data_IF_121469414069
#
_entry.id   IF_121469414069
#
_cell.length_a   1.000
_cell.length_b   1.000
_cell.length_c   1.000
_cell.angle_alpha   90.00
_cell.angle_beta   90.00
_cell.angle_gamma   90.00
#
_symmetry.space_group_name_H-M   'P 1'
#
loop_
_entity.id
_entity.type
_entity.pdbx_description
1 polymer ?
#
# COMPACT_ATOMS: atom_id res chain seq x y z
N UNK A 1 20.38 20.63 2.90
CA UNK A 1 20.01 20.76 4.37
C UNK A 1 20.81 19.11 4.73
N UNK A 2 21.87 19.21 6.01
CA UNK A 2 21.41 17.54 6.22
C UNK A 2 20.25 17.14 7.23
N UNK A 3 19.47 16.06 6.90
CA UNK A 3 18.17 16.15 7.83
C UNK A 3 18.44 15.05 8.96
N UNK A 4 20.33 15.23 8.99
CA UNK A 4 20.43 14.80 10.35
C UNK A 4 20.73 15.83 11.26
N UNK A 5 21.44 16.38 10.88
CA UNK A 5 21.76 17.73 11.06
C UNK A 5 20.26 18.49 11.88
N UNK A 6 19.44 18.62 11.30
CA UNK A 6 18.27 19.16 12.09
C UNK A 6 17.23 18.30 12.91
N UNK A 7 17.53 16.85 12.76
CA UNK A 7 16.94 15.49 14.00
C UNK A 7 17.85 15.94 15.29
N UNK A 8 19.43 16.42 15.01
CA UNK A 8 20.02 17.18 16.09
C UNK A 8 19.99 18.16 16.69
N UNK A 9 19.47 19.03 15.84
CA UNK A 9 19.09 20.02 16.70
C UNK A 9 17.39 20.46 17.50
N UNK A 10 16.75 19.38 16.54
CA UNK A 10 15.34 19.08 17.22
C UNK A 10 15.56 18.05 18.99
N UNK A 11 16.67 16.88 18.80
CA UNK A 11 16.78 16.26 19.66
C UNK A 11 17.83 16.77 21.08
N UNK A 12 18.53 18.54 20.74
CA UNK A 12 18.48 19.25 21.42
C UNK A 12 17.61 19.83 22.39
N UNK A 13 16.69 20.35 21.16
CA UNK A 13 15.66 21.25 22.35
C UNK A 13 14.92 20.51 23.15
N UNK A 14 14.73 18.98 22.89
CA UNK A 14 14.19 18.31 24.18
C UNK A 14 15.17 18.15 25.42
N UNK A 15 14.94 18.34 26.63
CA UNK A 15 15.49 18.50 28.05
C UNK A 15 15.59 16.68 28.38
N UNK A 16 14.35 16.19 28.04
CA UNK A 16 14.03 14.32 28.30
C UNK A 16 15.28 13.70 27.49
N UNK A 17 15.72 14.36 26.14
CA UNK A 17 16.30 13.51 25.43
C UNK A 17 18.02 13.30 25.80
N UNK A 18 18.57 14.28 26.51
CA UNK A 18 19.45 14.34 27.59
C UNK A 18 20.82 13.77 26.59
N UNK A 19 20.85 13.68 25.45
CA UNK A 19 21.68 13.40 24.58
C UNK A 19 22.40 14.61 23.28
N UNK A 20 23.41 15.42 23.85
CA UNK A 20 24.27 16.37 22.71
C UNK A 20 24.96 15.39 22.08
N UNK A 21 24.68 15.30 20.99
CA UNK A 21 25.11 14.47 19.04
C UNK A 21 24.74 15.16 18.03
N UNK A 22 25.70 15.40 17.50
CA UNK A 22 25.61 15.86 15.94
C UNK A 22 25.18 14.99 14.95
N UNK A 23 24.45 15.36 14.01
CA UNK A 23 24.11 14.84 12.75
C UNK A 23 24.97 13.69 12.10
N UNK A 24 26.15 13.45 12.25
CA UNK A 24 26.58 12.18 11.53
C UNK A 24 26.61 10.98 12.75
N UNK A 25 27.05 11.88 14.30
CA UNK A 25 26.58 10.55 14.89
C UNK A 25 25.35 10.07 15.08
N UNK A 26 24.43 10.72 15.05
CA UNK A 26 22.91 10.41 15.30
C UNK A 26 22.30 9.58 14.14
N UNK A 27 23.06 9.88 12.57
CA UNK A 27 23.05 8.81 11.59
C UNK A 27 23.74 7.55 11.76
N UNK A 28 25.17 7.61 12.26
CA UNK A 28 25.73 6.54 12.86
C UNK A 28 24.92 5.42 13.49
N UNK A 29 23.92 6.06 14.64
CA UNK A 29 23.26 5.37 15.59
C UNK A 29 21.95 5.05 15.03
N UNK A 30 21.57 6.02 14.28
CA UNK A 30 20.26 5.31 13.43
C UNK A 30 20.49 3.97 12.46
N UNK A 31 21.77 4.06 11.84
CA UNK A 31 21.88 3.15 11.05
C UNK A 31 22.20 1.53 11.90
N UNK A 32 22.78 1.93 13.06
CA UNK A 32 23.54 0.72 13.65
C UNK A 32 22.05 0.15 14.66
N UNK A 33 20.95 1.37 15.32
CA UNK A 33 19.88 0.28 15.71
C UNK A 33 19.12 -0.10 14.85
N UNK A 34 19.01 -0.42 13.20
CA UNK A 34 18.18 -0.16 12.18
C UNK A 34 19.05 -1.76 11.99
N UNK A 35 19.83 -1.69 12.01
CA UNK A 35 21.37 -3.18 11.60
C UNK A 35 20.83 -4.06 12.58
N UNK A 36 20.88 -3.76 13.57
CA UNK A 36 20.51 -4.28 14.80
C UNK A 36 19.54 -5.26 14.63
N UNK A 37 18.17 -4.43 14.87
CA UNK A 37 16.81 -4.73 15.13
C UNK A 37 16.39 -6.01 13.54
N UNK A 38 17.03 -5.55 12.46
CA UNK A 38 17.02 -6.34 11.47
C UNK A 38 17.89 -7.66 11.46
N UNK A 39 18.81 -7.70 12.29
CA UNK A 39 19.55 -8.78 12.67
C UNK A 39 19.00 -9.54 13.46
N UNK A 40 18.58 -9.26 14.70
CA UNK A 40 17.59 -9.07 16.19
C UNK A 40 16.27 -9.98 15.48
N UNK A 41 15.45 -9.36 14.01
CA UNK A 41 14.33 -10.59 13.74
C UNK A 41 14.70 -11.75 13.58
N UNK A 42 16.01 -11.81 12.85
CA UNK A 42 16.78 -13.34 12.92
C UNK A 42 17.05 -14.26 13.81
N UNK A 43 17.76 -13.36 14.61
CA UNK A 43 18.09 -13.97 15.88
C UNK A 43 17.61 -13.51 17.33
N UNK A 44 15.89 -13.76 17.61
CA UNK A 44 15.22 -13.78 18.69
C UNK A 44 15.75 -14.07 19.75
N UNK A 45 16.84 -13.54 20.91
CA UNK A 45 17.36 -13.82 21.88
C UNK A 45 18.18 -12.81 22.79
N UNK A 46 17.60 -12.16 23.80
CA UNK A 46 17.85 -12.03 25.12
C UNK A 46 18.46 -10.64 25.50
N UNK A 47 18.37 -10.43 26.32
CA UNK A 47 18.73 -9.58 28.18
C UNK A 47 18.66 -8.44 28.23
N UNK A 48 17.74 -7.86 29.03
CA UNK A 48 18.26 -6.68 30.08
C UNK A 48 17.58 -5.48 29.72
N UNK A 49 16.19 -4.89 30.46
CA UNK A 49 15.16 -3.77 30.24
C UNK A 49 13.96 -4.06 30.35
N UNK A 50 13.18 -3.20 31.25
CA UNK A 50 12.21 -3.19 31.26
C UNK A 50 11.49 -3.86 30.18
N UNK A 51 10.43 -4.41 30.35
CA UNK A 51 9.64 -5.19 29.11
C UNK A 51 8.74 -4.23 28.06
N UNK A 52 8.19 -3.28 28.65
CA UNK A 52 7.62 -1.90 28.12
C UNK A 52 8.33 -1.20 27.25
N UNK A 53 9.36 -0.67 27.40
CA UNK A 53 10.15 0.14 26.79
C UNK A 53 10.79 -0.53 25.31
N UNK A 54 10.84 -1.87 26.14
CA UNK A 54 11.48 -2.57 24.66
C UNK A 54 10.67 -3.14 23.12
N UNK A 55 9.49 -3.09 23.89
CA UNK A 55 8.29 -3.47 22.97
C UNK A 55 7.99 -2.09 22.33
N UNK A 56 7.89 -0.62 22.57
CA UNK A 56 7.62 0.14 22.21
C UNK A 56 8.70 0.68 21.11
N UNK A 57 9.93 0.43 21.60
CA UNK A 57 11.27 0.60 20.99
C UNK A 57 10.99 -0.37 19.63
N UNK A 58 10.86 -1.84 19.85
CA UNK A 58 10.45 -2.46 18.42
C UNK A 58 9.13 -2.06 17.59
N UNK A 59 8.60 -1.92 17.96
CA UNK A 59 7.19 -1.37 17.50
C UNK A 59 7.52 -0.09 16.65
N UNK A 60 8.08 0.97 17.09
CA UNK A 60 8.47 2.16 16.45
C UNK A 60 9.84 1.96 15.15
N UNK A 61 10.37 0.72 15.60
CA UNK A 61 11.30 0.12 14.75
C UNK A 61 11.01 -0.30 13.74
N UNK A 62 9.89 -1.11 13.33
CA UNK A 62 8.81 -2.10 12.89
C UNK A 62 8.57 -0.64 11.71
N UNK A 63 7.96 0.19 12.66
CA UNK A 63 6.42 1.19 11.73
C UNK A 63 7.71 1.87 11.18
N UNK A 64 9.35 2.17 11.52
CA UNK A 64 10.23 3.52 10.88
C UNK A 64 10.75 2.27 9.31
N UNK A 65 10.63 0.90 9.38
CA UNK A 65 11.28 -0.10 8.37
C UNK A 65 10.05 -0.16 7.56
N UNK A 66 8.39 0.21 7.77
CA UNK A 66 7.62 -0.34 6.74
C UNK A 66 7.45 1.41 5.94
N UNK A 67 7.76 2.12 6.58
CA UNK A 67 7.76 4.05 6.11
C UNK A 67 8.48 3.56 4.83
N UNK A 68 9.91 3.09 5.10
CA UNK A 68 10.86 3.09 4.09
C UNK A 68 11.12 2.25 3.16
N UNK A 69 10.07 0.96 3.34
CA UNK A 69 9.27 -0.30 2.48
C UNK A 69 8.49 0.15 1.38
N UNK A 70 7.45 1.09 1.65
CA UNK A 70 6.54 1.82 1.33
C UNK A 70 7.22 3.07 0.43
N UNK A 71 7.73 3.74 0.89
CA UNK A 71 8.57 4.52 -0.24
C UNK A 71 9.38 4.29 -1.09
N UNK A 72 10.40 3.46 -1.27
CA UNK A 72 11.03 2.74 -1.84
C UNK A 72 10.05 2.10 -3.26
N UNK A 73 9.25 1.26 -2.43
CA UNK A 73 7.97 0.67 -3.44
C UNK A 73 7.70 1.71 -4.45
N UNK A 74 6.95 2.84 -3.75
CA UNK A 74 6.37 4.33 -4.41
C UNK A 74 7.75 5.08 -5.41
N UNK A 75 8.83 4.86 -5.15
CA UNK A 75 9.94 5.15 -5.92
C UNK A 75 10.10 4.42 -7.25
N UNK A 76 10.26 2.81 -7.07
CA UNK A 76 10.29 2.02 -7.77
C UNK A 76 9.17 1.96 -8.69
N UNK A 77 8.25 1.99 -8.53
CA UNK A 77 6.60 2.14 -9.68
C UNK A 77 6.95 3.43 -10.20
N UNK A 78 7.08 4.41 -9.73
CA UNK A 78 7.26 5.36 -10.49
C UNK A 78 8.46 5.84 -11.38
N UNK A 79 9.49 5.08 -11.27
CA UNK A 79 10.72 4.86 -12.04
C UNK A 79 10.33 3.86 -13.00
N UNK A 80 9.48 2.77 -13.11
CA UNK A 80 9.30 1.76 -14.07
C UNK A 80 8.05 2.62 -14.88
N UNK A 81 7.18 3.56 -14.15
CA UNK A 81 6.47 3.98 -14.99
C UNK A 81 6.86 4.88 -16.32
N UNK A 82 8.06 5.61 -15.70
CA UNK A 82 8.68 6.47 -16.43
C UNK A 82 9.71 5.92 -17.61
N UNK A 83 10.18 4.95 -17.18
CA UNK A 83 10.80 3.77 -18.09
C UNK A 83 9.83 3.29 -19.35
N UNK A 84 8.45 2.52 -18.65
CA UNK A 84 7.64 2.04 -19.62
C UNK A 84 6.93 3.36 -20.51
N UNK A 85 6.82 4.71 -20.43
CA UNK A 85 6.39 5.99 -21.11
C UNK A 85 7.29 6.06 -22.08
N UNK A 86 9.16 5.77 -21.79
CA UNK A 86 10.42 6.01 -22.42
C UNK A 86 10.04 4.66 -23.42
N UNK A 87 9.83 3.57 -23.35
CA UNK A 87 9.66 2.54 -23.92
C UNK A 87 9.11 2.82 -25.17
N UNK A 88 7.61 3.10 -24.71
CA UNK A 88 6.63 3.20 -25.84
C UNK A 88 6.57 4.54 -26.44
N UNK A 89 7.26 5.77 -26.26
CA UNK A 89 7.54 6.79 -27.26
C UNK A 89 8.58 6.26 -28.22
N UNK A 90 9.94 5.40 -27.51
CA UNK A 90 10.61 4.75 -28.83
C UNK A 90 10.63 3.44 -29.42
N UNK A 91 9.31 3.05 -29.43
CA UNK A 91 8.90 1.67 -29.98
C UNK A 91 7.74 2.71 -30.73
N UNK A 92 7.02 3.55 -30.88
CA UNK A 92 5.81 4.39 -31.39
C UNK A 92 7.16 4.79 -32.66
N UNK A 93 8.00 5.92 -31.97
CA UNK A 93 8.90 6.83 -32.97
C UNK A 93 9.42 5.61 -33.88
N UNK A 94 10.23 4.55 -33.68
CA UNK A 94 10.29 3.25 -34.66
C UNK A 94 9.87 3.29 -35.42
N UNK A 95 8.27 2.44 -35.10
CA UNK A 95 7.30 2.26 -36.50
C UNK A 95 7.38 3.39 -37.26
N UNK A 96 6.80 4.43 -36.73
CA UNK A 96 6.79 5.66 -37.77
C UNK A 96 8.34 6.23 -38.78
N UNK A 97 9.76 5.85 -38.14
CA UNK A 97 10.61 5.69 -38.89
C UNK A 97 10.52 4.62 -39.71
N UNK A 98 9.89 3.60 -40.01
CA UNK A 98 9.99 2.54 -40.16
C UNK A 98 8.59 2.66 -42.01
N UNK A 99 7.76 3.30 -41.50
CA UNK A 99 6.68 3.12 -42.23
C UNK A 99 7.41 4.21 -42.93
N UNK A 100 8.12 5.82 -43.00
CA UNK A 100 7.96 6.65 -43.84
C UNK A 100 9.71 5.91 -44.63
N UNK A 101 10.48 5.32 -44.00
CA UNK A 101 11.23 4.87 -45.50
C UNK A 101 10.67 4.21 -46.65
N UNK A 102 10.13 3.35 -45.73
CA UNK A 102 9.36 2.29 -46.82
C UNK A 102 8.02 2.91 -47.62
N UNK A 103 8.05 4.44 -47.42
CA UNK A 103 7.14 5.52 -48.69
C UNK A 103 8.78 5.97 -49.55
N UNK A 104 9.74 6.05 -48.69
CA UNK A 104 10.67 6.75 -49.80
C UNK A 104 11.34 5.72 -50.53
N UNK A 105 11.52 4.23 -50.41
CA UNK A 105 12.53 3.83 -51.27
C UNK A 105 11.44 3.24 -52.46
N UNK A 106 10.22 3.67 -52.60
CA UNK A 106 9.57 3.54 -53.62
C UNK A 106 9.86 4.71 -54.83
N UNK A 107 10.28 5.95 -54.20
CA UNK A 107 10.67 7.08 -55.52
C UNK A 107 11.50 6.87 -55.92
N UNK A 108 13.46 5.91 -55.31
CA UNK A 108 14.05 6.10 -56.36
C UNK A 108 15.06 4.79 -56.82
N UNK A 109 13.75 4.44 -57.99
CA UNK A 109 14.21 3.76 -59.52
C UNK A 109 13.98 4.04 -60.56
N UNK A 110 13.62 5.43 -60.90
CA UNK A 110 13.37 5.92 -62.42
C UNK A 110 14.95 6.17 -62.77
N UNK A 111 15.53 5.52 -63.48
CA UNK A 111 16.71 5.14 -64.69
C UNK A 111 15.55 4.19 -65.65
N UNK A 112 15.44 3.96 -66.50
CA UNK A 112 15.01 3.38 -67.84
C UNK A 112 15.07 2.04 -67.96
N UNK A 113 13.78 1.35 -67.81
CA UNK A 113 13.84 0.18 -68.58
C UNK A 113 12.17 -0.52 -68.68
N UNK A 114 11.18 -0.09 -69.37
CA UNK A 114 10.33 -1.53 -70.10
C UNK A 114 8.88 -1.20 -69.18
N UNK A 115 7.95 -1.00 -69.93
CA UNK A 115 6.33 -1.23 -70.07
C UNK A 115 6.41 -2.66 -69.84
N UNK A 116 6.13 -3.14 -68.55
CA UNK A 116 4.42 -4.29 -68.85
C UNK A 116 4.41 -4.28 -67.38
N UNK A 117 2.98 -3.98 -67.05
CA UNK A 117 2.07 -5.26 -66.06
C UNK A 117 1.97 -4.70 -64.79
N UNK A 118 2.60 -3.50 -63.83
CA UNK A 118 1.87 -2.71 -62.51
C UNK A 118 0.81 -2.36 -62.59
N UNK A 119 -0.47 -3.17 -62.07
CA UNK A 119 -1.43 -2.49 -61.58
C UNK A 119 -1.43 -1.29 -60.61
N UNK A 120 -1.65 -0.13 -60.73
CA UNK A 120 -1.46 0.68 -60.14
C UNK A 120 -2.64 0.31 -58.88
N UNK A 121 -2.58 0.28 -57.53
CA UNK A 121 -3.43 0.43 -56.38
C UNK A 121 -3.95 1.60 -55.96
N UNK A 122 -5.04 1.31 -56.00
CA UNK A 122 -6.27 2.60 -56.27
C UNK A 122 -5.86 3.19 -54.44
N UNK A 123 -6.39 4.27 -54.31
CA UNK A 123 -6.39 4.64 -52.96
C UNK A 123 -7.10 3.86 -52.25
N UNK A 124 -8.79 3.41 -52.64
CA UNK A 124 -9.03 2.76 -52.07
C UNK A 124 -8.81 1.19 -51.54
N UNK A 125 -7.83 0.49 -52.36
CA UNK A 125 -7.58 -0.50 -52.36
C UNK A 125 -6.18 -0.39 -51.36
N UNK A 126 -5.44 0.68 -51.21
CA UNK A 126 -4.42 1.05 -50.08
C UNK A 126 -5.11 1.73 -48.46
N UNK A 127 -6.48 1.96 -48.21
CA UNK A 127 -7.05 1.92 -47.26
C UNK A 127 -7.68 0.75 -47.09
N UNK A 128 -7.76 -0.35 -47.39
CA UNK A 128 -8.53 -1.56 -47.44
C UNK A 128 -7.27 -2.03 -46.68
N UNK A 129 -6.32 -2.04 -47.22
CA UNK A 129 -5.17 -3.19 -46.52
C UNK A 129 -4.80 -2.58 -45.16
N UNK A 130 -4.75 -1.13 -45.27
CA UNK A 130 -4.22 -0.24 -43.81
C UNK A 130 -5.23 -0.80 -43.04
N UNK A 131 -7.26 -0.65 -43.40
CA UNK A 131 -7.98 -1.47 -41.96
C UNK A 131 -7.58 -2.44 -41.78
N UNK A 132 -7.42 -3.22 -43.22
CA UNK A 132 -7.55 -4.82 -42.23
C UNK A 132 -6.24 -5.25 -41.65
N UNK A 133 -5.30 -4.28 -41.94
CA UNK A 133 -3.66 -4.38 -41.14
C UNK A 133 -4.12 -4.17 -39.35
N UNK A 134 -4.96 -2.83 -39.36
CA UNK A 134 -5.61 -2.19 -38.09
C UNK A 134 -6.16 -3.27 -37.65
N UNK A 135 -7.43 -3.66 -38.21
CA UNK A 135 -8.37 -4.84 -37.74
C UNK A 135 -7.38 -5.92 -36.73
N UNK A 136 -6.28 -6.64 -37.90
CA UNK A 136 -5.35 -7.71 -37.30
C UNK A 136 -4.70 -7.30 -36.25
N UNK A 137 -4.10 -5.83 -36.01
CA UNK A 137 -3.47 -5.96 -34.66
C UNK A 137 -4.10 -5.77 -33.59
N UNK A 138 -5.69 -5.05 -33.83
CA UNK A 138 -6.77 -5.03 -32.87
C UNK A 138 -7.11 -6.29 -31.96
N UNK A 139 -7.30 -7.35 -32.81
CA UNK A 139 -6.79 -8.85 -32.73
C UNK A 139 -6.49 -9.49 -32.17
N UNK A 140 -4.97 -9.33 -32.57
CA UNK A 140 -4.27 -9.58 -31.76
C UNK A 140 -3.56 -9.32 -30.29
N UNK A 141 -3.74 -7.81 -29.86
CA UNK A 141 -3.78 -7.30 -29.21
C UNK A 141 -4.70 -7.44 -27.83
N UNK A 142 -6.36 -8.07 -28.40
CA UNK A 142 -7.63 -8.05 -27.56
C UNK A 142 -7.50 -9.12 -26.89
N UNK A 143 -6.25 -10.46 -26.67
CA UNK A 143 -6.22 -11.34 -26.06
C UNK A 143 -5.60 -11.36 -24.85
N UNK A 144 -4.68 -10.25 -24.60
CA UNK A 144 -4.10 -10.35 -23.74
C UNK A 144 -3.71 -9.12 -23.34
N UNK A 145 -4.59 -8.06 -23.66
CA UNK A 145 -5.05 -6.85 -22.93
C UNK A 145 -7.06 -7.22 -21.79
N UNK A 146 -7.49 -8.31 -22.76
CA UNK A 146 -8.76 -8.93 -21.96
C UNK A 146 -8.01 -9.93 -20.54
N UNK A 147 -6.95 -10.73 -20.79
CA UNK A 147 -6.13 -11.60 -19.79
C UNK A 147 -6.06 -10.25 -18.54
N UNK A 148 -5.03 -9.26 -19.45
CA UNK A 148 -4.42 -8.03 -18.10
C UNK A 148 -5.91 -7.69 -17.15
N UNK A 149 -6.99 -7.32 -17.96
CA UNK A 149 -8.13 -6.51 -17.51
C UNK A 149 -8.97 -7.74 -16.63
N UNK A 150 -8.86 -9.16 -17.02
CA UNK A 150 -9.05 -10.28 -16.23
C UNK A 150 -8.49 -10.56 -14.60
N UNK A 151 -6.92 -10.15 -15.00
CA UNK A 151 -6.42 -10.30 -13.49
C UNK A 151 -6.59 -8.71 -12.48
N UNK A 152 -6.43 -7.66 -13.38
CA UNK A 152 -6.92 -6.65 -12.72
C UNK A 152 -8.08 -6.46 -11.98
N UNK A 153 -9.19 -7.14 -12.72
CA UNK A 153 -10.74 -7.32 -11.85
C UNK A 153 -10.41 -8.30 -10.59
N UNK A 154 -9.96 -9.40 -10.71
CA UNK A 154 -9.44 -10.55 -9.89
C UNK A 154 -8.75 -9.73 -8.83
N UNK A 155 -7.50 -9.18 -9.35
CA UNK A 155 -6.96 -8.59 -8.04
C UNK A 155 -7.61 -7.97 -7.25
N UNK A 156 -9.10 -6.66 -7.56
CA UNK A 156 -9.58 -5.68 -7.05
C UNK A 156 -10.31 -6.15 -6.26
N UNK A 157 -11.21 -7.33 -6.51
CA UNK A 157 -11.96 -8.30 -6.01
C UNK A 157 -11.50 -8.53 -4.51
N UNK A 158 -10.20 -9.06 -4.54
CA UNK A 158 -9.21 -9.65 -3.48
C UNK A 158 -8.98 -8.82 -2.64
N UNK A 159 -8.69 -7.81 -3.21
CA UNK A 159 -8.52 -6.69 -2.33
C UNK A 159 -9.86 -5.83 -2.06
N UNK A 160 -11.06 -5.88 -2.25
CA UNK A 160 -12.20 -5.61 -1.50
C UNK A 160 -12.67 -6.14 -0.52
N UNK A 161 -12.31 -7.91 -0.75
CA UNK A 161 -12.97 -9.03 0.09
C UNK A 161 -11.74 -8.78 1.41
N UNK A 162 -10.82 -8.65 1.11
CA UNK A 162 -9.59 -8.09 2.38
C UNK A 162 -9.94 -7.03 3.05
N UNK A 163 -10.64 -6.10 2.61
CA UNK A 163 -10.89 -4.77 3.42
C UNK A 163 -12.00 -5.22 4.06
N UNK A 164 -13.28 -5.71 3.07
CA UNK A 164 -14.58 -6.34 4.06
C UNK A 164 -14.65 -7.40 5.13
N UNK A 165 -13.45 -8.43 5.21
CA UNK A 165 -12.80 -9.19 6.35
C UNK A 165 -12.49 -8.55 7.46
N UNK A 166 -11.36 -7.25 7.21
CA UNK A 166 -10.63 -6.32 8.42
C UNK A 166 -12.20 -5.29 8.85
N UNK A 167 -13.14 -5.46 8.06
CA UNK A 167 -14.72 -4.49 8.86
C UNK A 167 -15.37 -5.39 9.35
N UNK A 168 -15.61 -6.72 9.13
CA UNK A 168 -15.86 -7.48 10.19
C UNK A 168 -15.23 -7.57 10.95
N UNK A 169 -13.80 -8.20 11.17
CA UNK A 169 -13.03 -8.70 11.89
C UNK A 169 -13.38 -7.82 13.68
N UNK A 170 -12.99 -6.47 12.77
CA UNK A 170 -13.51 -5.16 13.81
C UNK A 170 -14.80 -4.91 14.36
N UNK A 171 -16.07 -5.27 13.47
CA UNK A 171 -16.92 -5.27 13.86
C UNK A 171 -17.76 -5.96 15.10
N UNK A 172 -16.79 -7.31 14.82
CA UNK A 172 -16.91 -8.24 15.79
C UNK A 172 -16.38 -8.23 16.82
N UNK A 173 -14.97 -7.60 16.91
CA UNK A 173 -14.51 -7.29 18.28
C UNK A 173 -14.94 -6.05 19.11
N UNK A 174 -15.66 -5.01 18.17
CA UNK A 174 -16.80 -4.18 18.88
C UNK A 174 -17.62 -4.63 19.25
N UNK A 175 -18.40 -5.58 18.93
CA UNK A 175 -19.39 -6.21 19.89
C UNK A 175 -19.09 -6.98 20.66
N UNK A 176 -18.15 -7.55 20.71
CA UNK A 176 -17.62 -8.69 21.95
C UNK A 176 -17.15 -7.75 22.98
N UNK A 177 -16.67 -6.42 22.83
CA UNK A 177 -16.28 -5.17 23.64
C UNK A 177 -17.72 -4.55 24.16
N UNK A 178 -18.63 -4.30 23.51
CA UNK A 178 -20.47 -4.05 23.86
C UNK A 178 -20.99 -5.44 24.90
N UNK A 179 -20.76 -6.65 24.13
CA UNK A 179 -21.05 -7.44 25.16
C UNK A 179 -20.57 -7.74 26.06
N UNK A 180 -19.58 -6.97 26.76
CA UNK A 180 -18.63 -7.67 27.65
C UNK A 180 -19.04 -6.16 28.62
N UNK A 181 -18.97 -4.96 28.32
CA UNK A 181 -19.58 -3.55 28.90
C UNK A 181 -21.12 -3.91 29.95
N UNK A 182 -21.89 -4.58 28.70
CA UNK A 182 -22.95 -4.70 28.78
C UNK A 182 -23.37 -5.68 30.57
N UNK A 183 -22.66 -6.72 30.17
CA UNK A 183 -22.18 -7.60 31.15
C UNK A 183 -21.85 -7.22 32.63
N UNK A 184 -20.50 -6.08 32.44
CA UNK A 184 -20.75 -5.59 34.21
C UNK A 184 -21.09 -4.35 34.41
N UNK A 185 -22.18 -3.95 33.75
CA UNK A 185 -23.21 -3.11 33.70
C UNK A 185 -24.30 -4.01 34.63
N UNK A 186 -24.58 -5.16 33.65
CA UNK A 186 -25.78 -5.87 34.69
C UNK A 186 -25.74 -6.27 35.79
N UNK A 187 -24.02 -6.74 36.16
CA UNK A 187 -23.50 -7.25 37.65
C UNK A 187 -23.73 -6.59 38.42
N UNK A 188 -23.39 -5.05 38.19
CA UNK A 188 -23.23 -3.70 39.27
C UNK A 188 -24.27 -3.45 39.33
N UNK A 189 -25.76 -3.40 38.10
CA UNK A 189 -27.32 -3.44 39.09
C UNK A 189 -27.69 -4.30 39.61
N UNK A 190 -27.51 -5.64 39.37
CA UNK A 190 -27.41 -6.35 40.38
C UNK A 190 -27.33 -6.05 41.84
N UNK A 191 -26.02 -6.11 41.53
CA UNK A 191 -25.12 -5.87 42.96
C UNK A 191 -26.00 -5.09 43.83
N UNK A 192 -26.18 -3.50 43.29
CA UNK A 192 -27.01 -2.65 43.48
C UNK A 192 -28.84 -3.03 44.04
N UNK A 193 -29.70 -3.94 43.37
CA UNK A 193 -30.48 -4.22 43.77
C UNK A 193 -30.63 -5.15 45.03
N UNK A 194 -29.28 -5.80 45.08
CA UNK A 194 -29.40 -7.29 46.22
C UNK A 194 -28.96 -5.79 47.73
N UNK A 195 -28.22 -4.87 47.28
CA UNK A 195 -27.86 -3.90 48.52
C UNK A 195 -29.31 -2.99 48.70
N UNK A 196 -30.06 -2.39 48.25
CA UNK A 196 -31.66 -2.36 48.17
C UNK A 196 -32.01 -2.83 48.64
N UNK A 197 -32.36 -4.74 48.53
CA UNK A 197 -33.29 -5.23 49.06
C UNK A 197 -32.98 -5.28 50.50
N UNK A 198 -31.73 -5.59 51.01
CA UNK A 198 -30.78 -5.71 51.72
C UNK A 198 -31.43 -4.59 52.76
N UNK A 199 -31.24 -2.95 52.51
CA UNK A 199 -31.29 -2.17 53.24
C UNK A 199 -33.67 -2.31 53.57
N UNK A 200 -34.04 -1.87 52.32
CA UNK A 200 -35.43 -2.26 52.25
C UNK A 200 -35.88 -3.37 53.71
N UNK A 201 -35.40 -4.55 53.72
CA UNK A 201 -35.07 -5.70 54.41
C UNK A 201 -35.29 -4.83 56.33
N UNK A 202 -33.77 -4.37 55.98
CA UNK A 202 -33.61 -3.97 57.38
C UNK A 202 -34.50 -2.85 57.94
N UNK A 203 -35.15 -2.22 57.22
CA UNK A 203 -35.64 -0.60 57.39
C UNK A 203 -37.34 -1.41 57.91
N UNK A 204 -37.93 -2.58 57.40
CA UNK A 204 -39.09 -3.23 57.43
C UNK A 204 -39.03 -3.86 59.05
N UNK A 205 -37.94 -4.83 59.46
CA UNK A 205 -37.60 -4.97 60.59
C UNK A 205 -37.59 -4.03 61.55
N UNK A 206 -36.45 -2.80 61.73
CA UNK A 206 -37.14 -1.97 62.56
C UNK A 206 -38.43 -1.29 62.48
N UNK A 207 -39.24 -1.25 61.40
CA UNK A 207 -40.39 -0.70 62.02
C UNK A 207 -41.78 -1.68 62.28
N UNK A 208 -40.91 -3.43 62.12
CA UNK A 208 -41.62 -4.17 62.81
C UNK A 208 -41.53 -3.91 64.60
N UNK A 209 -40.09 -3.93 64.74
CA UNK A 209 -39.75 -3.93 66.43
C UNK A 209 -40.26 -2.65 67.24
N UNK A 210 -40.82 -1.10 66.22
CA UNK A 210 -41.31 -0.31 66.48
C UNK A 210 -42.94 -0.29 67.12
N UNK A 211 -43.64 -1.45 66.19
CA UNK A 211 -45.03 -1.86 66.83
C UNK A 211 -45.31 -2.45 68.13
N UNK A 212 -44.20 -2.95 68.65
CA UNK A 212 -44.60 -4.04 69.77
C UNK A 212 -43.68 -3.20 71.01
#
# INVERSE_FOLDING_TARGET
MNVFNQIAAHCLLDPAFGLKKQGPAMRTRFTTLMSQFKADQYQSMRKSGTVEEYEEREVLLQNILNQIQDWNEKEAEKKERKSAKQRGIESSGALLRRLAIGELAKDDDDEDLDDSGRKKITKREQLGVVTNALAGARLGAGEEEKAEYEYKTKRLELEREQQQQKLQHGQDDAAKRRDHELALEERRMKADEEREKRMHEFLLKILSEQKD
#
